data_IF_282783120194
#
_entry.id   IF_282783120194
#
_cell.length_a   1.000
_cell.length_b   1.000
_cell.length_c   1.000
_cell.angle_alpha   90.00
_cell.angle_beta   90.00
_cell.angle_gamma   90.00
#
_symmetry.space_group_name_H-M   'P 1'
#
loop_
_entity.id
_entity.type
_entity.pdbx_description
1 polymer ?
#
# COMPACT_ATOMS: atom_id res chain seq x y z
N UNK A 1 -15.42 79.90 9.37
CA UNK A 1 -14.39 81.31 8.99
C UNK A 1 -15.55 82.52 7.91
N UNK A 2 -16.04 82.06 6.83
CA UNK A 2 -16.91 82.97 6.32
C UNK A 2 -17.72 83.62 6.50
N UNK A 3 -18.56 83.72 7.41
CA UNK A 3 -19.67 84.53 8.50
C UNK A 3 -18.86 85.46 9.08
N UNK A 4 -17.39 85.52 9.66
CA UNK A 4 -17.29 87.00 10.26
C UNK A 4 -16.55 87.58 9.41
N UNK A 5 -16.23 86.98 8.11
CA UNK A 5 -15.80 87.92 6.90
C UNK A 5 -16.61 88.76 6.47
N UNK A 6 -17.55 88.03 6.17
CA UNK A 6 -18.79 88.73 5.40
C UNK A 6 -19.26 89.77 6.01
N UNK A 7 -19.45 89.53 7.49
CA UNK A 7 -19.56 90.94 8.71
C UNK A 7 -18.82 91.84 8.38
N UNK A 8 -17.43 91.62 8.97
CA UNK A 8 -16.32 92.70 8.62
C UNK A 8 -16.30 93.16 7.28
N UNK A 9 -16.64 92.82 6.53
CA UNK A 9 -16.74 93.53 4.81
C UNK A 9 -17.95 94.66 4.90
N UNK A 10 -18.79 93.92 5.30
CA UNK A 10 -20.48 94.88 5.62
C UNK A 10 -20.08 96.07 6.20
N UNK A 11 -19.59 95.53 7.26
CA UNK A 11 -19.13 97.15 8.01
C UNK A 11 -18.42 97.95 7.66
N UNK A 12 -17.10 97.33 7.19
CA UNK A 12 -16.21 98.18 6.51
C UNK A 12 -17.08 99.23 5.25
N UNK A 13 -17.61 98.25 4.49
CA UNK A 13 -18.06 99.00 3.29
C UNK A 13 -19.07 100.46 3.88
N UNK A 14 -20.13 99.92 5.27
CA UNK A 14 -20.54 101.27 5.28
C UNK A 14 -20.02 102.01 5.65
N UNK A 15 -18.47 101.99 6.33
CA UNK A 15 -18.24 103.43 6.59
C UNK A 15 -17.31 104.36 6.12
N UNK A 16 -17.08 103.52 4.44
CA UNK A 16 -15.90 103.89 3.41
C UNK A 16 -17.72 104.61 2.39
N UNK A 17 -18.96 103.86 2.41
CA UNK A 17 -19.61 104.87 1.61
C UNK A 17 -19.60 106.11 1.04
N UNK A 18 -19.54 107.16 2.36
CA UNK A 18 -19.17 108.44 2.15
C UNK A 18 -18.05 109.25 1.20
N UNK A 19 -16.93 108.37 1.28
CA UNK A 19 -15.54 108.09 0.64
C UNK A 19 -15.78 107.95 -0.97
N UNK A 20 -16.74 106.93 -1.22
CA UNK A 20 -17.10 106.53 -2.71
C UNK A 20 -16.20 104.98 -2.99
N UNK A 21 -16.05 104.24 -1.56
CA UNK A 21 -14.89 103.35 -1.69
C UNK A 21 -16.05 102.25 -1.60
N UNK A 22 -15.35 101.13 -2.35
CA UNK A 22 -15.99 99.76 -2.11
C UNK A 22 -15.13 98.79 -2.22
N UNK A 23 -14.99 97.63 -0.79
CA UNK A 23 -14.65 96.50 -0.53
C UNK A 23 -15.66 95.44 -1.35
N UNK A 24 -14.71 94.68 -2.42
CA UNK A 24 -15.40 93.21 -2.92
C UNK A 24 -14.81 92.27 -2.08
N UNK A 25 -13.61 92.17 -1.76
CA UNK A 25 -13.11 90.86 -1.18
C UNK A 25 -12.01 91.10 -0.05
N UNK A 26 -12.16 89.96 1.14
CA UNK A 26 -11.29 90.41 2.46
C UNK A 26 -10.65 89.00 1.83
N UNK A 27 -9.21 88.62 1.72
CA UNK A 27 -8.53 87.77 2.78
C UNK A 27 -7.77 88.16 3.62
N UNK A 28 -7.83 86.70 4.70
CA UNK A 28 -7.37 87.07 6.02
C UNK A 28 -6.17 86.10 5.70
N UNK A 29 -4.63 87.76 5.86
CA UNK A 29 -3.45 86.76 5.10
C UNK A 29 -2.82 86.91 6.73
N UNK A 30 -2.53 87.12 7.37
CA UNK A 30 -1.95 86.38 8.80
C UNK A 30 -2.97 86.02 9.81
N UNK A 31 -3.15 85.02 10.50
CA UNK A 31 -3.32 84.85 11.80
C UNK A 31 -2.53 84.77 12.61
N UNK A 32 -2.38 85.21 13.63
CA UNK A 32 -1.44 85.40 14.93
C UNK A 32 -2.24 84.82 15.68
N UNK A 33 -2.02 83.53 16.32
CA UNK A 33 -2.47 83.33 18.25
C UNK A 33 -1.05 83.56 18.65
N UNK A 34 -1.57 83.65 20.13
CA UNK A 34 -0.57 83.67 21.37
C UNK A 34 0.54 82.79 21.17
N UNK A 35 1.42 83.32 21.67
CA UNK A 35 2.62 82.00 22.15
C UNK A 35 1.89 80.56 22.34
N UNK A 36 1.78 80.54 23.83
CA UNK A 36 0.61 79.87 24.22
C UNK A 36 -0.37 79.12 23.88
N UNK A 37 -1.53 79.42 22.78
CA UNK A 37 -2.22 78.47 22.52
C UNK A 37 -1.47 77.52 21.02
N UNK A 38 -0.44 78.85 20.53
CA UNK A 38 0.12 77.59 19.60
C UNK A 38 0.86 76.48 20.01
N UNK A 39 2.08 76.83 21.15
CA UNK A 39 2.32 75.70 22.23
C UNK A 39 1.58 74.27 22.24
N UNK A 40 0.19 74.76 22.87
CA UNK A 40 -0.80 73.81 23.45
C UNK A 40 -1.42 72.87 22.05
N UNK A 41 -1.69 74.37 21.15
CA UNK A 41 -2.17 73.00 19.94
C UNK A 41 -1.37 72.07 19.29
N UNK A 42 0.18 72.84 18.64
CA UNK A 42 1.05 71.81 18.68
C UNK A 42 1.67 70.30 19.58
N UNK A 43 1.67 71.23 20.72
CA UNK A 43 1.95 69.64 21.66
C UNK A 43 0.71 68.60 21.68
N UNK A 44 -0.69 69.05 21.73
CA UNK A 44 -1.36 68.22 21.74
C UNK A 44 -1.88 67.26 20.26
N UNK A 45 -1.30 67.90 19.01
CA UNK A 45 -0.89 67.20 17.51
C UNK A 45 0.15 66.51 17.39
N UNK A 46 1.01 66.64 18.39
CA UNK A 46 2.63 66.05 18.41
C UNK A 46 2.09 64.48 19.27
N UNK A 47 1.05 65.12 20.24
CA UNK A 47 0.87 63.89 20.83
C UNK A 47 -0.26 62.20 20.47
N UNK A 48 -0.84 63.20 19.84
CA UNK A 48 -2.20 62.40 18.73
C UNK A 48 -0.94 62.18 18.05
N UNK A 49 -0.69 62.42 17.20
CA UNK A 49 0.43 61.60 16.19
C UNK A 49 1.50 60.50 16.65
N UNK A 50 1.78 60.53 17.84
CA UNK A 50 2.83 60.02 18.43
C UNK A 50 1.45 58.52 19.24
N UNK A 51 0.89 59.03 19.62
CA UNK A 51 -0.01 57.41 19.95
C UNK A 51 -0.64 57.06 18.84
N UNK A 52 -0.87 57.68 17.66
CA UNK A 52 -1.14 56.86 16.36
C UNK A 52 -0.69 56.11 15.87
N UNK A 53 0.75 56.64 15.97
CA UNK A 53 2.58 55.98 15.59
C UNK A 53 2.20 54.49 16.48
N UNK A 54 2.31 54.77 17.29
CA UNK A 54 2.11 53.84 18.24
C UNK A 54 1.22 52.95 18.39
N UNK A 55 0.39 52.95 18.15
CA UNK A 55 -1.11 52.24 17.91
C UNK A 55 -0.77 51.17 16.24
N UNK A 56 -0.20 51.94 15.22
CA UNK A 56 0.41 51.42 14.31
C UNK A 56 1.24 50.42 14.71
N UNK A 57 2.42 50.49 14.97
CA UNK A 57 3.53 50.10 15.73
C UNK A 57 2.77 48.63 15.95
N UNK A 58 2.30 48.38 17.47
CA UNK A 58 1.63 47.96 18.25
C UNK A 58 1.06 47.16 17.10
N UNK A 59 -0.26 47.47 16.29
CA UNK A 59 -0.96 46.01 15.34
C UNK A 59 0.24 46.11 14.59
N UNK A 60 1.26 46.07 13.94
CA UNK A 60 2.18 45.67 12.89
C UNK A 60 2.97 44.32 13.71
N UNK A 61 3.23 44.73 14.99
CA UNK A 61 3.48 43.67 15.68
C UNK A 61 2.58 42.82 15.89
N UNK A 62 1.87 43.04 16.57
CA UNK A 62 0.42 41.57 16.68
C UNK A 62 0.06 41.04 15.27
N UNK A 63 0.09 41.75 13.91
CA UNK A 63 0.01 40.88 12.70
C UNK A 63 1.14 40.23 12.66
N UNK A 64 2.35 40.82 12.57
CA UNK A 64 3.28 39.64 12.65
C UNK A 64 3.68 38.63 13.55
N UNK A 65 3.18 38.81 14.91
CA UNK A 65 3.09 37.81 15.70
C UNK A 65 2.32 36.58 15.45
N UNK A 66 1.10 36.97 14.52
CA UNK A 66 -0.21 35.77 14.46
C UNK A 66 0.03 35.63 13.01
N UNK A 67 1.12 36.21 11.94
CA UNK A 67 2.18 35.60 10.83
C UNK A 67 2.25 34.49 11.56
N UNK A 68 3.68 34.79 11.95
CA UNK A 68 4.14 33.86 12.45
C UNK A 68 4.15 32.64 12.90
N UNK A 69 2.76 32.73 13.70
CA UNK A 69 2.02 31.58 14.39
C UNK A 69 1.67 30.80 13.09
N UNK A 70 1.02 31.47 12.19
CA UNK A 70 0.00 30.56 11.50
C UNK A 70 0.75 29.71 10.72
N UNK A 71 2.09 30.56 10.06
CA UNK A 71 3.40 29.60 9.20
C UNK A 71 3.64 29.08 9.97
N UNK A 72 4.23 28.92 11.80
CA UNK A 72 4.42 27.41 12.02
C UNK A 72 3.39 26.22 12.50
N UNK A 73 2.60 26.71 12.56
CA UNK A 73 0.78 26.10 12.23
C UNK A 73 1.00 25.11 10.86
N UNK A 74 0.87 25.63 9.66
CA UNK A 74 0.74 25.48 8.37
C UNK A 74 2.29 24.30 8.33
N UNK A 75 3.41 24.80 8.43
CA UNK A 75 4.77 24.27 8.94
C UNK A 75 4.28 22.80 9.28
N UNK A 76 3.81 22.74 10.51
CA UNK A 76 3.79 21.47 11.26
C UNK A 76 2.60 20.54 11.06
N UNK A 77 1.38 21.11 10.46
CA UNK A 77 0.49 20.32 9.91
C UNK A 77 0.42 19.75 8.43
N UNK A 78 1.75 20.33 7.15
CA UNK A 78 1.73 19.38 6.31
C UNK A 78 2.89 18.52 6.43
N UNK A 79 4.07 18.85 7.57
CA UNK A 79 4.84 17.74 8.06
C UNK A 79 4.54 16.68 8.41
N UNK A 80 3.16 16.76 10.04
CA UNK A 80 1.95 15.35 10.18
C UNK A 80 1.67 14.86 8.85
N UNK A 81 0.88 15.46 7.70
CA UNK A 81 0.26 14.95 6.70
C UNK A 81 1.00 14.21 5.86
N UNK A 82 2.34 14.59 5.77
CA UNK A 82 3.31 13.45 5.15
C UNK A 82 3.63 12.82 5.95
N UNK A 83 4.12 12.92 6.98
CA UNK A 83 4.61 11.63 8.28
C UNK A 83 3.08 10.61 7.86
N UNK A 84 2.10 10.77 7.70
CA UNK A 84 0.79 10.06 8.05
C UNK A 84 0.94 9.59 7.00
N UNK A 85 1.14 10.14 5.35
CA UNK A 85 0.81 9.48 4.16
C UNK A 85 2.36 8.53 4.13
N UNK A 86 3.79 8.69 4.95
CA UNK A 86 4.65 7.97 4.96
C UNK A 86 4.15 6.49 5.85
N UNK A 87 3.53 6.43 6.87
CA UNK A 87 2.85 5.56 7.75
C UNK A 87 1.98 4.65 7.23
N UNK A 88 1.07 5.14 6.54
CA UNK A 88 -0.29 4.65 5.87
C UNK A 88 0.54 3.68 4.30
N UNK A 89 1.35 4.39 3.60
CA UNK A 89 2.19 3.66 2.66
C UNK A 89 3.02 2.38 3.72
N UNK A 90 4.17 2.74 4.64
CA UNK A 90 4.95 1.71 5.19
C UNK A 90 3.62 0.36 5.62
N UNK A 91 2.29 0.85 6.23
CA UNK A 91 1.34 -0.10 6.55
C UNK A 91 0.76 -1.04 5.24
N UNK A 92 0.96 0.06 4.55
CA UNK A 92 0.20 -1.11 3.24
C UNK A 92 1.14 -1.62 2.46
N UNK A 93 2.73 -1.38 2.08
CA UNK A 93 3.70 -2.51 1.91
C UNK A 93 3.99 -3.86 2.90
N UNK A 94 3.78 -3.09 4.29
CA UNK A 94 3.54 -4.36 5.02
C UNK A 94 2.76 -5.70 4.84
N UNK A 95 1.34 -4.75 4.79
CA UNK A 95 0.55 -6.00 4.29
C UNK A 95 0.51 -6.81 3.03
N UNK A 96 0.76 -5.93 2.16
CA UNK A 96 1.53 -6.60 0.91
C UNK A 96 2.31 -7.86 1.22
N UNK A 97 3.82 -7.51 1.90
CA UNK A 97 4.43 -8.35 2.22
C UNK A 97 4.45 -9.48 2.62
N UNK A 98 3.46 -9.33 4.15
CA UNK A 98 2.42 -10.55 4.83
C UNK A 98 2.07 -11.41 3.57
N UNK A 99 1.24 -10.74 2.93
CA UNK A 99 0.11 -11.33 2.02
C UNK A 99 1.18 -12.45 1.01
N UNK A 100 2.50 -12.34 0.29
CA UNK A 100 2.94 -12.28 -0.33
C UNK A 100 4.11 -13.60 0.26
N UNK A 101 4.32 -13.53 2.19
CA UNK A 101 4.62 -14.55 2.48
C UNK A 101 4.05 -16.33 2.50
N UNK A 102 2.53 -14.89 3.15
CA UNK A 102 1.58 -16.32 2.95
C UNK A 102 1.07 -16.88 2.22
N UNK A 103 1.29 -16.49 0.71
CA UNK A 103 0.63 -16.95 -0.44
C UNK A 103 2.48 -18.18 -0.93
N UNK A 104 3.15 -17.66 -0.63
CA UNK A 104 4.56 -17.98 -1.08
C UNK A 104 4.78 -19.30 -0.34
N UNK A 105 4.46 -19.29 1.08
CA UNK A 105 4.61 -20.41 2.22
C UNK A 105 3.15 -21.43 1.50
N UNK A 106 1.91 -20.70 0.98
CA UNK A 106 1.34 -21.84 0.96
C UNK A 106 1.66 -22.77 -0.44
N UNK A 107 1.92 -21.83 -1.65
CA UNK A 107 2.66 -22.90 -2.56
C UNK A 107 3.26 -23.90 -2.33
N UNK A 108 4.70 -23.31 -1.53
CA UNK A 108 5.85 -24.36 -0.98
C UNK A 108 4.83 -25.67 -0.72
N UNK A 109 4.28 -25.07 0.39
CA UNK A 109 3.48 -26.32 1.09
C UNK A 109 2.75 -27.37 -0.01
N UNK A 110 1.93 -26.63 -0.68
CA UNK A 110 0.94 -27.29 -1.71
C UNK A 110 2.23 -28.20 -2.62
N UNK A 111 3.43 -27.41 -3.37
CA UNK A 111 4.13 -28.20 -4.14
C UNK A 111 5.11 -29.48 -3.31
N UNK A 112 5.52 -29.56 -2.18
CA UNK A 112 5.76 -30.51 -1.21
C UNK A 112 5.24 -32.21 -1.40
N UNK A 113 3.27 -30.85 -0.90
CA UNK A 113 2.44 -32.08 -1.09
C UNK A 113 2.46 -32.88 -1.90
N UNK A 114 1.94 -32.19 -3.22
CA UNK A 114 2.11 -33.24 -4.59
C UNK A 114 3.75 -33.81 -4.80
N UNK A 115 4.59 -33.83 -4.73
CA UNK A 115 5.76 -34.38 -4.75
C UNK A 115 5.93 -35.54 -4.14
N UNK A 116 5.64 -35.37 -2.65
CA UNK A 116 5.18 -36.44 -1.84
C UNK A 116 4.16 -37.60 -2.15
N UNK A 117 2.80 -36.87 -2.94
CA UNK A 117 1.78 -37.51 -3.33
C UNK A 117 1.86 -38.20 -4.63
N UNK A 118 3.08 -37.73 -5.48
CA UNK A 118 3.53 -38.46 -6.56
C UNK A 118 4.86 -39.69 -6.02
N UNK A 119 5.43 -39.25 -5.44
CA UNK A 119 6.54 -40.43 -4.58
C UNK A 119 5.94 -41.42 -4.09
N UNK A 120 4.32 -41.05 -3.29
CA UNK A 120 3.62 -42.28 -2.86
C UNK A 120 3.02 -43.18 -4.45
N UNK A 121 2.27 -42.59 -5.05
CA UNK A 121 2.02 -43.17 -6.52
C UNK A 121 3.05 -43.81 -7.16
N UNK A 122 4.12 -43.16 -7.13
CA UNK A 122 5.24 -44.10 -8.29
C UNK A 122 5.95 -45.42 -7.62
N UNK A 123 6.06 -45.37 -5.95
CA UNK A 123 6.14 -46.49 -5.13
C UNK A 123 5.13 -47.68 -4.80
N UNK A 124 3.93 -47.46 -4.87
CA UNK A 124 2.62 -48.03 -5.00
C UNK A 124 2.72 -48.76 -6.44
N UNK A 125 3.18 -47.50 -7.74
CA UNK A 125 2.74 -48.59 -9.38
C UNK A 125 4.26 -49.64 -9.48
N UNK A 126 5.30 -49.21 -8.58
CA UNK A 126 6.49 -49.89 -8.82
C UNK A 126 6.24 -51.01 -8.19
N UNK A 127 5.61 -51.18 -6.70
CA UNK A 127 5.37 -52.62 -5.77
C UNK A 127 4.08 -53.45 -6.79
N UNK A 128 2.95 -52.77 -7.23
CA UNK A 128 2.33 -53.15 -8.44
C UNK A 128 2.99 -53.74 -9.24
N UNK A 129 3.76 -53.25 -10.10
CA UNK A 129 4.82 -53.79 -10.99
C UNK A 129 5.44 -54.90 -11.06
N UNK A 130 6.14 -55.11 -9.62
CA UNK A 130 7.04 -56.03 -8.81
C UNK A 130 6.30 -57.52 -8.51
N UNK A 131 4.95 -57.17 -7.83
CA UNK A 131 3.81 -58.36 -7.43
C UNK A 131 3.64 -58.96 -8.83
N UNK A 132 3.15 -58.29 -9.85
CA UNK A 132 2.32 -58.62 -11.43
C UNK A 132 3.53 -59.60 -12.15
N UNK A 133 4.91 -59.19 -11.88
CA UNK A 133 5.95 -59.59 -12.78
C UNK A 133 6.32 -60.82 -11.96
N UNK A 134 6.48 -61.21 -10.25
CA UNK A 134 6.79 -62.10 -9.27
C UNK A 134 5.16 -63.33 -9.69
N UNK A 135 3.95 -63.11 -10.10
CA UNK A 135 2.56 -63.77 -9.90
C UNK A 135 2.77 -64.40 -11.35
N UNK A 136 3.78 -63.57 -12.41
CA UNK A 136 3.97 -64.29 -13.99
C UNK A 136 5.09 -65.22 -13.55
N UNK A 137 5.97 -65.06 -12.81
CA UNK A 137 7.15 -65.85 -12.67
C UNK A 137 6.49 -67.25 -12.05
N UNK A 138 5.94 -67.17 -11.07
CA UNK A 138 5.35 -68.06 -9.80
C UNK A 138 4.48 -68.59 -11.13
N UNK A 139 3.61 -68.33 -12.25
CA UNK A 139 2.69 -69.23 -13.12
C UNK A 139 3.30 -69.86 -13.95
N UNK A 140 4.87 -69.27 -14.37
CA UNK A 140 5.66 -69.98 -15.53
C UNK A 140 6.31 -71.14 -14.63
N UNK A 141 6.71 -70.72 -13.31
CA UNK A 141 7.26 -71.81 -12.74
C UNK A 141 6.43 -73.25 -12.55
N UNK A 142 4.89 -72.67 -12.19
CA UNK A 142 4.06 -73.84 -11.51
C UNK A 142 3.46 -74.66 -13.15
N UNK A 143 3.38 -73.81 -14.28
CA UNK A 143 3.58 -74.36 -15.51
C UNK A 143 4.53 -75.10 -16.20
N UNK A 144 5.92 -74.99 -15.81
CA UNK A 144 7.17 -75.81 -16.34
C UNK A 144 7.09 -76.87 -15.52
N UNK A 145 6.78 -77.09 -14.25
CA UNK A 145 6.49 -78.23 -13.11
C UNK A 145 5.53 -79.53 -13.58
N UNK A 146 4.72 -78.65 -14.20
CA UNK A 146 3.05 -79.26 -13.99
C UNK A 146 4.10 -80.11 -15.68
N UNK A 147 4.18 -79.21 -16.53
CA UNK A 147 5.02 -80.03 -17.88
C UNK A 147 5.86 -80.40 -18.07
N UNK A 148 6.88 -80.87 -16.84
CA UNK A 148 7.79 -82.01 -16.15
C UNK A 148 7.11 -83.27 -15.66
N UNK A 149 5.96 -82.84 -14.76
CA UNK A 149 5.54 -83.86 -14.16
C UNK A 149 4.57 -84.88 -14.97
N UNK A 150 4.24 -84.34 -16.15
CA UNK A 150 3.34 -84.78 -16.93
C UNK A 150 4.24 -85.68 -17.70
N UNK A 151 5.39 -85.37 -18.16
CA UNK A 151 6.02 -85.68 -19.30
C UNK A 151 6.70 -87.11 -18.94
N UNK A 152 7.07 -86.61 -16.94
CA UNK A 152 7.53 -87.56 -16.47
C UNK A 152 6.46 -89.25 -16.02
N UNK A 153 5.42 -88.89 -15.95
CA UNK A 153 4.56 -89.50 -16.10
C UNK A 153 3.90 -90.45 -16.95
N UNK A 154 3.85 -89.19 -18.47
CA UNK A 154 3.99 -90.34 -19.52
C UNK A 154 5.19 -91.08 -20.06
N UNK A 155 6.36 -90.81 -19.74
CA UNK A 155 7.28 -91.94 -20.12
C UNK A 155 7.52 -93.27 -18.90
N UNK A 156 6.84 -92.93 -17.46
CA UNK A 156 6.47 -94.22 -17.31
C UNK A 156 5.48 -95.05 -17.54
N UNK A 157 4.31 -94.78 -18.14
CA UNK A 157 3.39 -94.98 -18.94
C UNK A 157 3.27 -95.92 -19.98
N UNK A 158 4.64 -95.44 -20.88
CA UNK A 158 4.77 -95.77 -22.01
C UNK A 158 6.09 -96.99 -21.52
N UNK A 159 7.02 -96.36 -20.63
CA UNK A 159 7.64 -98.00 -20.25
C UNK A 159 6.98 -99.19 -19.70
N UNK A 160 5.69 -98.99 -18.67
CA UNK A 160 5.38 -99.52 -18.26
C UNK A 160 4.43 -100.65 -19.33
N UNK A 161 3.97 -99.68 -20.31
CA UNK A 161 3.41 -100.09 -21.69
C UNK A 161 4.22 -101.01 -22.23
N UNK A 162 5.32 -100.60 -22.47
CA UNK A 162 6.15 -101.65 -23.66
C UNK A 162 6.80 -102.74 -22.74
N UNK A 163 6.84 -102.69 -21.31
CA UNK A 163 6.98 -103.93 -20.35
C UNK A 163 6.04 -104.94 -20.69
N UNK A 164 5.12 -104.27 -20.47
CA UNK A 164 3.44 -105.36 -20.53
C UNK A 164 3.12 -105.80 -21.74
N UNK A 165 3.94 -105.57 -23.04
CA UNK A 165 3.94 -105.63 -24.21
C UNK A 165 5.08 -107.11 -24.55
N UNK A 166 6.33 -106.40 -23.77
CA UNK A 166 7.12 -107.96 -24.24
C UNK A 166 7.13 -108.80 -23.45
N UNK A 167 6.12 -108.50 -21.98
CA UNK A 167 5.93 -109.82 -21.11
C UNK A 167 4.69 -110.37 -21.88
N UNK A 168 3.81 -110.25 -22.95
CA UNK A 168 2.68 -110.76 -23.50
C UNK A 168 3.32 -111.80 -24.45
N UNK A 169 4.34 -110.79 -25.50
CA UNK A 169 5.01 -111.61 -26.61
C UNK A 169 5.73 -112.60 -26.43
N UNK A 170 6.93 -112.77 -25.10
CA UNK A 170 7.15 -113.69 -24.33
C UNK A 170 6.40 -115.25 -24.11
N UNK A 171 4.91 -114.49 -23.31
CA UNK A 171 4.43 -115.63 -23.14
C UNK A 171 3.71 -116.27 -24.12
N UNK A 172 3.28 -115.23 -25.05
CA UNK A 172 2.54 -115.98 -26.47
C UNK A 172 3.90 -116.61 -27.36
N UNK A 173 4.96 -116.21 -27.15
CA UNK A 173 6.27 -117.41 -27.82
C UNK A 173 6.39 -118.73 -26.74
N UNK A 174 6.22 -118.61 -25.45
CA UNK A 174 6.23 -119.96 -24.88
C UNK A 174 4.91 -120.73 -24.99
N UNK A 175 4.25 -119.92 -25.26
CA UNK A 175 2.88 -121.03 -25.74
C UNK A 175 2.84 -121.61 -26.85
N UNK A 176 3.17 -120.94 -28.51
CA UNK A 176 3.59 -121.17 -29.31
C UNK A 176 4.15 -122.64 -29.48
N UNK A 177 5.77 -122.88 -28.18
CA UNK A 177 6.94 -123.45 -27.96
C UNK A 177 6.39 -124.60 -27.26
N UNK A 178 5.16 -124.82 -26.54
CA UNK A 178 4.65 -126.07 -26.12
C UNK A 178 3.67 -126.76 -26.96
#
# INVERSE_FOLDING_TARGET
NDLRVIRTLRELNKKFQPFGVQFKSAAITDVRFNQELQDILQETTEFKSKIKKQKKQQKHSMDKIQFDADKLMEGKVKDHERKLQELRAARTRALIDREKANTDTQSKCEVERLKEEERAKTAETRAKSKLKVAETEAQRTAEDVLARARAELEKARIRALQEAKTMIFESEQELKAA
#
